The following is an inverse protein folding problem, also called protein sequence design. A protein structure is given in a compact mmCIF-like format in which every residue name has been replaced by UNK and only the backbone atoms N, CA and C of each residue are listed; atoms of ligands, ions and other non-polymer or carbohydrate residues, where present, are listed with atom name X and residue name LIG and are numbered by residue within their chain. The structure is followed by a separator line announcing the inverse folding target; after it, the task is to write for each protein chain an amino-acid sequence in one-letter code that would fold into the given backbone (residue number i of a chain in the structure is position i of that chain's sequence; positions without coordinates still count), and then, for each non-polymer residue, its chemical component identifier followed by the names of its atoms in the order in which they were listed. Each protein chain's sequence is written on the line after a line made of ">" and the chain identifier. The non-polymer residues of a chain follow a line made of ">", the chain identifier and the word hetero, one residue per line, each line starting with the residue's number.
data_IF_564958036610
#
_entry.id   IF_564958036610
#
_cell.length_a   1.000
_cell.length_b   1.000
_cell.length_c   1.000
_cell.angle_alpha   90.00
_cell.angle_beta   90.00
_cell.angle_gamma   90.00
#
_symmetry.space_group_name_H-M   'P 1'
#
loop_
_entity.id
_entity.type
_entity.pdbx_description
1 polymer ?
#
# COMPACT_ATOMS: atom_id res chain seq x y z
N UNK A 1 -23.85 -1.41 1.91
CA UNK A 1 -24.63 -1.32 3.35
C UNK A 1 -23.86 -1.56 4.52
N UNK A 2 -22.91 -3.23 4.85
CA UNK A 2 -22.55 -3.60 6.09
C UNK A 2 -21.46 -2.80 6.00
N UNK A 3 -20.51 -2.19 5.43
CA UNK A 3 -18.99 -1.56 6.35
C UNK A 3 -19.83 -0.28 6.06
N UNK A 4 -20.79 0.51 5.71
CA UNK A 4 -20.73 1.64 6.31
C UNK A 4 -21.12 2.04 7.69
N UNK A 5 -21.87 0.81 8.10
CA UNK A 5 -22.20 0.66 9.69
C UNK A 5 -21.40 0.75 10.53
N UNK A 6 -20.29 0.09 10.37
CA UNK A 6 -19.09 0.20 11.14
C UNK A 6 -17.86 1.31 10.90
N UNK A 7 -17.69 2.19 9.49
CA UNK A 7 -16.91 2.66 9.73
C UNK A 7 -17.38 4.29 9.57
N UNK A 8 -18.02 4.64 10.14
CA UNK A 8 -18.30 6.18 10.49
C UNK A 8 -17.54 7.33 10.04
N UNK A 9 -16.50 7.00 9.79
CA UNK A 9 -14.88 8.02 9.43
C UNK A 9 -14.49 7.70 8.44
N UNK A 10 -13.61 8.46 7.57
CA UNK A 10 -12.65 8.08 6.20
C UNK A 10 -11.46 7.50 7.22
N UNK A 11 -10.83 8.04 8.30
CA UNK A 11 -10.16 7.63 8.65
C UNK A 11 -9.55 6.13 9.15
N UNK A 12 -11.33 5.84 9.89
CA UNK A 12 -10.85 4.12 10.46
C UNK A 12 -11.09 3.54 8.78
N UNK A 13 -11.85 3.48 7.98
CA UNK A 13 -11.70 2.68 6.66
C UNK A 13 -10.18 2.55 5.74
N UNK A 14 -9.56 3.94 5.91
CA UNK A 14 -7.96 3.66 5.93
C UNK A 14 -7.22 3.13 6.15
N UNK A 15 -7.37 2.99 7.80
CA UNK A 15 -5.90 1.94 9.17
C UNK A 15 -7.05 0.68 8.40
N UNK A 16 -8.03 0.43 8.30
CA UNK A 16 -8.40 -1.00 7.92
C UNK A 16 -7.83 -1.59 6.61
N UNK A 17 -7.89 -0.78 5.46
CA UNK A 17 -7.53 -0.76 4.45
C UNK A 17 -6.19 -1.17 4.70
N UNK A 18 -5.21 -0.48 5.04
CA UNK A 18 -3.92 -0.26 5.40
C UNK A 18 -3.69 -1.94 5.90
N UNK A 19 -4.14 -2.57 6.82
CA UNK A 19 -4.30 -3.30 7.48
C UNK A 19 -4.16 -4.68 6.55
N UNK A 20 -5.03 -4.51 5.58
CA UNK A 20 -5.84 -5.84 5.06
C UNK A 20 -4.69 -5.52 3.94
N UNK A 21 -4.46 -4.31 2.86
CA UNK A 21 -3.30 -4.45 2.09
C UNK A 21 -2.04 -5.02 2.28
N UNK A 22 -1.67 -4.73 3.46
CA UNK A 22 0.03 -5.26 4.09
C UNK A 22 -0.54 -7.23 4.24
N UNK A 23 -1.33 -7.67 4.52
CA UNK A 23 -2.20 -8.56 4.68
C UNK A 23 -1.75 -9.28 3.23
N UNK A 24 -2.70 -9.29 2.43
CA UNK A 24 -2.58 -8.96 1.00
C UNK A 24 -1.41 -9.06 0.14
N UNK A 25 -0.59 -8.30 0.42
CA UNK A 25 1.06 -7.88 -0.08
C UNK A 25 1.31 -8.92 0.75
N UNK A 26 1.39 -9.81 1.41
CA UNK A 26 2.48 -10.68 1.71
C UNK A 26 2.21 -12.13 1.55
N UNK A 27 0.60 -12.00 1.10
CA UNK A 27 -0.06 -13.47 0.51
C UNK A 27 0.09 -13.81 -1.38
N UNK A 28 -0.07 -12.33 -1.95
CA UNK A 28 -0.11 -12.40 -3.28
C UNK A 28 0.85 -11.98 -4.07
N UNK A 29 1.22 -11.85 -5.38
CA UNK A 29 2.24 -11.14 -6.25
C UNK A 29 1.80 -9.86 -5.79
N UNK A 30 2.78 -8.73 -6.24
CA UNK A 30 1.89 -6.94 -6.68
C UNK A 30 1.12 -6.84 -7.70
N UNK A 31 1.05 -7.83 -8.65
CA UNK A 31 0.38 -7.21 -10.00
C UNK A 31 -0.66 -7.94 -9.95
N UNK A 32 -0.86 -9.63 -9.18
CA UNK A 32 -1.89 -10.13 -8.54
C UNK A 32 -3.08 -9.15 -7.72
N UNK A 33 -2.30 -8.58 -7.16
CA UNK A 33 -2.93 -8.20 -6.24
C UNK A 33 -3.75 -7.01 -6.20
N UNK A 34 -3.41 -5.52 -7.11
CA UNK A 34 -3.90 -4.74 -7.47
C UNK A 34 -4.86 -4.54 -8.58
N UNK A 35 -4.48 -6.03 -9.62
CA UNK A 35 -5.65 -5.99 -10.33
C UNK A 35 -6.98 -6.72 -9.45
N UNK A 36 -6.63 -7.55 -8.82
CA UNK A 36 -7.66 -8.13 -8.03
C UNK A 36 -8.71 -6.94 -7.22
N UNK A 37 -7.73 -6.57 -6.55
CA UNK A 37 -8.35 -5.45 -5.13
C UNK A 37 -8.65 -4.21 -5.61
N UNK A 38 -7.98 -3.86 -6.55
CA UNK A 38 -8.38 -2.00 -6.88
C UNK A 38 -9.90 -1.89 -6.90
N UNK A 39 -10.34 -3.02 -8.13
CA UNK A 39 -11.66 -2.71 -8.72
C UNK A 39 -12.54 -2.76 -7.63
N UNK A 40 -12.36 -3.19 -6.68
CA UNK A 40 -13.43 -4.14 -4.74
C UNK A 40 -12.93 -2.58 -4.35
N UNK A 41 -11.81 -2.14 -3.90
CA UNK A 41 -11.63 -0.66 -3.56
C UNK A 41 -12.57 0.29 -3.70
N UNK A 42 -11.94 0.55 -4.82
CA UNK A 42 -12.34 1.96 -5.55
C UNK A 42 -13.71 2.07 -5.89
N UNK A 43 -14.82 1.32 -5.73
CA UNK A 43 -15.56 1.91 -5.86
C UNK A 43 -16.04 2.38 -4.41
N UNK A 44 -15.82 1.85 -2.83
CA UNK A 44 -16.22 2.35 -1.66
C UNK A 44 -14.90 3.39 -1.43
N UNK A 45 -13.97 3.49 -2.36
CA UNK A 45 -12.88 4.77 -1.47
C UNK A 45 -13.37 6.02 -2.37
N UNK A 46 -14.48 5.89 -3.23
CA UNK A 46 -14.92 6.94 -4.33
C UNK A 46 -15.91 7.07 -3.17
N UNK A 47 -17.07 6.50 -2.71
CA UNK A 47 -18.28 6.80 -1.61
C UNK A 47 -17.28 7.54 -0.67
N UNK A 48 -16.37 7.41 0.51
CA UNK A 48 -15.84 8.03 0.79
C UNK A 48 -15.12 9.17 0.84
N UNK A 49 -15.20 9.74 -0.26
CA UNK A 49 -14.51 11.15 -1.39
C UNK A 49 -12.64 10.88 -1.25
N UNK A 50 -12.36 9.78 -1.15
CA UNK A 50 -10.45 9.45 -1.60
C UNK A 50 -10.65 9.59 -2.60
N UNK A 51 -9.60 10.29 -3.08
CA UNK A 51 -8.59 11.04 -4.30
C UNK A 51 -8.34 9.08 -4.72
N UNK A 52 -8.07 8.89 -6.10
CA UNK A 52 -8.01 8.08 -6.39
C UNK A 52 -6.47 7.85 -7.11
N UNK A 53 -6.01 9.16 -6.61
CA UNK A 53 -4.24 8.79 -7.24
C UNK A 53 -3.88 8.74 -5.89
N UNK A 54 -4.18 9.65 -4.77
CA UNK A 54 -4.21 8.86 -3.36
C UNK A 54 -4.53 7.51 -3.00
N UNK A 55 -5.34 6.67 -3.57
CA UNK A 55 -5.66 5.32 -3.27
C UNK A 55 -4.40 4.84 -3.73
N UNK A 56 -4.31 4.71 -5.00
CA UNK A 56 -3.08 4.44 -5.81
C UNK A 56 -1.78 4.30 -5.04
N UNK A 57 -1.42 5.18 -4.47
CA UNK A 57 0.09 5.36 -3.81
C UNK A 57 -0.29 4.81 -2.13
N UNK A 58 -1.49 4.54 -1.52
CA UNK A 58 -1.63 3.76 -0.44
C UNK A 58 -1.20 1.93 -0.99
N UNK A 59 -2.00 1.60 -1.78
CA UNK A 59 -2.13 0.42 -2.52
C UNK A 59 -0.41 0.39 -2.95
N UNK A 60 0.05 0.78 -3.38
CA UNK A 60 1.41 0.33 -3.58
C UNK A 60 2.53 0.49 -3.10
N UNK A 61 2.51 1.19 -1.68
CA UNK A 61 3.05 1.55 -0.52
C UNK A 61 2.46 0.35 0.33
N UNK A 62 1.43 -0.13 0.79
CA UNK A 62 1.33 -1.20 1.35
C UNK A 62 1.79 -2.76 0.66
N UNK A 63 1.71 -2.60 -0.60
CA UNK A 63 1.92 -3.95 -1.29
C UNK A 63 3.32 -4.02 -1.71
N UNK A 64 4.14 -3.21 -1.35
CA UNK A 64 5.54 -3.13 -1.67
C UNK A 64 6.05 -3.28 -0.46
N UNK A 65 5.57 -3.00 1.00
CA UNK A 65 5.88 -3.34 2.43
C UNK A 65 5.76 -4.81 1.99
N UNK A 66 4.34 -5.28 2.13
CA UNK A 66 4.25 -6.49 2.06
C UNK A 66 5.12 -7.44 1.44
N UNK A 67 5.80 -7.16 0.18
CA UNK A 67 6.51 -7.98 -0.69
C UNK A 67 8.08 -7.96 -0.35
N UNK A 68 8.08 -7.29 0.69
CA UNK A 68 9.63 -6.80 1.60
C UNK A 68 9.36 -7.89 2.68
N UNK A 69 7.92 -8.68 3.31
CA UNK A 69 8.16 -8.90 4.57
C UNK A 69 8.33 -10.70 4.38
N UNK A 70 8.51 -11.49 5.52
CA UNK A 70 9.29 -12.97 5.04
C UNK A 70 7.56 -13.71 5.02
N UNK A 71 6.93 -13.54 4.56
CA UNK A 71 5.81 -14.85 4.21
C UNK A 71 6.59 -15.01 2.50
N UNK A 72 6.12 -14.31 1.70
CA UNK A 72 6.48 -14.83 0.77
C UNK A 72 7.83 -14.10 0.31
N UNK A 73 8.51 -12.61 0.79
CA UNK A 73 9.52 -12.19 1.12
C UNK A 73 10.26 -12.07 -0.69
N UNK A 74 10.10 -12.01 -1.39
CA UNK A 74 10.69 -12.31 -2.49
C UNK A 74 12.15 -11.36 -3.15
N UNK A 75 11.73 -10.02 -2.92
CA UNK A 75 12.67 -9.09 -2.34
C UNK A 75 14.04 -9.04 -1.33
N UNK A 76 13.54 -9.92 -0.42
CA UNK A 76 14.54 -10.43 0.80
C UNK A 76 15.37 -12.10 0.05
N UNK A 77 14.43 -13.07 -0.57
CA UNK A 77 15.20 -13.68 -1.51
C UNK A 77 16.18 -13.49 -2.39
N UNK A 78 15.53 -12.93 -3.19
CA UNK A 78 16.89 -12.48 -4.65
C UNK A 78 17.66 -11.73 -3.67
N UNK A 79 17.58 -10.63 -2.50
CA UNK A 79 18.71 -10.08 -1.79
C UNK A 79 19.35 -11.02 -1.53
N UNK A 80 18.74 -12.63 -0.98
CA UNK A 80 20.16 -13.29 -0.13
C UNK A 80 20.66 -14.04 -1.11
N UNK A 81 20.43 -14.51 -2.56
CA UNK A 81 20.69 -15.18 -3.47
C UNK A 81 21.98 -14.01 -3.92
N UNK A 82 21.54 -13.35 -4.08
CA UNK A 82 22.86 -11.73 -4.53
C UNK A 82 23.91 -11.62 -3.17
N UNK A 83 23.64 -11.73 -2.13
CA UNK A 83 24.44 -11.37 -0.79
C UNK A 83 25.29 -12.87 -0.16
N UNK A 84 24.70 -13.94 -0.91
CA UNK A 84 24.74 -15.45 -0.39
C UNK A 84 25.53 -15.58 0.86
N UNK A 85 23.87 -15.01 1.62
CA UNK A 85 23.45 -15.22 3.07
C UNK A 85 22.07 -15.65 3.31
N UNK A 86 21.77 -15.92 4.63
CA UNK A 86 20.53 -16.40 4.81
C UNK A 86 19.65 -15.23 4.21
N UNK A 87 18.27 -15.69 4.44
CA UNK A 87 17.08 -14.78 4.52
C UNK A 87 17.07 -13.68 5.10
N UNK A 88 16.72 -14.62 6.86
CA UNK A 88 16.90 -14.19 7.98
C UNK A 88 17.90 -12.91 8.27
N UNK A 89 19.09 -13.52 7.75
CA UNK A 89 20.06 -12.50 8.26
C UNK A 89 19.88 -10.74 7.49
N UNK A 90 19.28 -11.06 6.02
CA UNK A 90 19.28 -10.22 5.15
C UNK A 90 18.23 -9.20 5.61
N UNK A 91 16.68 -9.70 5.85
CA UNK A 91 15.70 -9.30 6.76
C UNK A 91 16.45 -8.62 8.19
N UNK A 92 16.65 -9.28 8.90
CA UNK A 92 17.00 -8.39 10.16
C UNK A 92 18.15 -7.10 9.66
N UNK A 93 18.93 -6.65 8.69
CA UNK A 93 19.58 -5.97 8.30
C UNK A 93 18.61 -4.86 7.78
N UNK A 94 17.71 -5.54 7.07
CA UNK A 94 16.16 -4.41 6.75
C UNK A 94 15.24 -4.09 7.66
N UNK A 95 15.26 -4.63 8.26
CA UNK A 95 14.52 -3.85 9.90
C UNK A 95 14.74 -2.97 10.04
N UNK A 96 15.58 -1.78 9.96
CA UNK A 96 15.62 -0.12 10.30
C UNK A 96 14.59 0.55 9.06
N UNK A 97 15.15 -0.04 7.86
CA UNK A 97 14.39 0.30 6.40
C UNK A 97 13.01 0.15 6.56
N UNK A 98 12.76 -1.13 6.99
CA UNK A 98 11.41 -1.83 7.21
C UNK A 98 10.56 -0.85 8.25
N UNK A 99 10.71 -0.20 9.43
CA UNK A 99 10.27 0.59 10.50
C UNK A 99 10.13 1.64 9.60
N UNK A 100 11.25 2.39 9.01
CA UNK A 100 11.23 3.87 8.25
C UNK A 100 9.71 3.85 7.29
N UNK A 101 9.42 2.31 6.44
CA UNK A 101 8.69 2.46 5.22
C UNK A 101 7.27 2.30 5.93
N UNK A 102 7.18 1.94 6.89
CA UNK A 102 6.42 1.46 7.72
C UNK A 102 5.70 3.32 8.13
N UNK A 103 6.42 3.95 9.13
CA UNK A 103 6.00 5.17 9.44
C UNK A 103 5.66 5.91 8.15
N UNK A 104 6.41 5.79 6.89
CA UNK A 104 6.13 6.56 5.78
C UNK A 104 5.05 6.25 5.60
N UNK A 105 4.32 5.19 5.44
CA UNK A 105 3.05 4.52 5.31
C UNK A 105 1.76 5.06 5.96
N UNK A 106 2.34 5.58 7.00
CA UNK A 106 1.13 6.30 7.82
C UNK A 106 1.20 7.52 7.46
N UNK A 107 2.33 8.25 7.57
CA UNK A 107 2.53 9.74 6.83
C UNK A 107 1.49 9.91 5.78
N UNK A 108 1.80 9.08 4.73
CA UNK A 108 1.27 9.16 3.42
C UNK A 108 -0.33 9.12 4.17
N UNK A 109 -0.90 8.12 4.31
CA UNK A 109 -2.08 7.61 4.74
C UNK A 109 -3.33 8.56 5.58
N UNK A 110 -2.19 9.63 6.36
CA UNK A 110 -3.13 10.30 7.10
C UNK A 110 -2.44 11.69 6.26
N UNK A 111 -1.72 12.07 5.99
CA UNK A 111 -1.26 13.29 5.05
C UNK A 111 -1.30 13.31 3.28
N UNK A 112 -3.02 13.29 2.80
CA UNK A 112 -2.93 13.24 1.17
C UNK A 112 -2.65 14.52 0.49
N UNK A 113 -2.17 15.43 1.42
CA UNK A 113 -1.45 16.69 0.24
C UNK A 113 -0.50 16.08 0.12
N UNK A 114 0.73 15.35 0.17
CA UNK A 114 2.27 14.69 0.11
C UNK A 114 2.12 13.60 -0.91
N UNK A 115 1.10 12.95 -1.53
CA UNK A 115 1.21 12.02 -2.48
C UNK A 115 0.11 13.45 -3.89
N UNK A 116 -0.80 14.36 -3.27
CA UNK A 116 -1.00 15.29 -4.37
C UNK A 116 -0.41 16.57 -4.65
N UNK A 117 0.54 17.06 -4.14
CA UNK A 117 1.23 18.53 -4.20
C UNK A 117 2.08 18.44 -5.28
N UNK A 118 2.74 17.09 -6.04
CA UNK A 118 2.90 17.72 -6.97
C UNK A 118 2.19 17.25 -8.52
N UNK A 119 1.15 16.47 -8.07
CA UNK A 119 0.16 16.57 -9.10
C UNK A 119 -0.52 17.71 -9.37
N UNK A 120 -0.18 18.46 -7.89
CA UNK A 120 -1.63 19.36 -7.96
C UNK A 120 -0.72 20.71 -8.95
N UNK A 121 0.65 21.09 -8.14
CA UNK A 121 1.52 22.08 -8.81
C UNK A 121 1.83 21.09 -10.01
N UNK A 122 1.37 20.54 -10.85
CA UNK A 122 1.91 20.04 -12.57
C UNK A 122 0.10 19.84 -12.96
N UNK A 123 -0.35 20.82 -12.55
CA UNK A 123 -1.86 20.83 -12.93
C UNK A 123 -2.42 19.27 -14.10
N UNK A 124 -2.10 18.28 -13.75
CA UNK A 124 -2.27 17.12 -14.67
C UNK A 124 -2.88 15.79 -13.67
N UNK A 125 -3.90 16.43 -13.34
CA UNK A 125 -4.97 15.07 -12.80
C UNK A 125 -5.01 14.06 -13.77
N UNK A 126 -4.31 12.67 -13.76
CA UNK A 126 -4.91 11.62 -14.38
C UNK A 126 -5.80 10.92 -14.52
N UNK A 127 -6.33 11.20 -15.69
CA UNK A 127 -8.14 10.76 -16.13
C UNK A 127 -8.60 9.70 -14.90
N UNK A 128 -9.69 9.70 -14.36
CA UNK A 128 -10.07 8.50 -13.91
C UNK A 128 -9.96 7.06 -14.16
N UNK A 129 -9.09 6.28 -13.30
CA UNK A 129 -8.69 5.19 -14.26
C UNK A 129 -9.80 4.39 -14.07
N UNK A 130 -10.59 4.25 -15.57
CA UNK A 130 -11.58 3.30 -15.79
C UNK A 130 -10.90 2.34 -16.75
N UNK A 131 -10.99 1.11 -15.76
CA UNK A 131 -10.63 -0.13 -16.20
C UNK A 131 -11.88 -0.89 -15.86
#
# INVERSE_FOLDING_TARGET
>A
AFLQQYFTNKYSFLFALNIFLLIVGCMMDLFTAILVVVPLILPIAKSYGIDQVHLGVIFLSNLTIGFLTPPIGLDLFIASIRFNRPVVDVFRATIPFFVLLLMTLVVITYWPELSLFLIDCMGKRPPLIVI
#
